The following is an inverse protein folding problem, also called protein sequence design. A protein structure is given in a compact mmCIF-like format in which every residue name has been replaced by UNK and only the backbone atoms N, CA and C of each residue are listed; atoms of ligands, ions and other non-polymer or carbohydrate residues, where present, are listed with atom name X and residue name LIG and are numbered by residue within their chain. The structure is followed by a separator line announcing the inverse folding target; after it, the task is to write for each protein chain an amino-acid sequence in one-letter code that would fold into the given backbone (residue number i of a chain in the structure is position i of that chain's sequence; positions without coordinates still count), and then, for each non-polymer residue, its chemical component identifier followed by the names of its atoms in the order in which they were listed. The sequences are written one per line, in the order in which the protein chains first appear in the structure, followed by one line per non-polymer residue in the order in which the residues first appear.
data_IF_432473503072
#
_entry.id   IF_432473503072
#
_cell.length_a   1.000
_cell.length_b   1.000
_cell.length_c   1.000
_cell.angle_alpha   90.00
_cell.angle_beta   90.00
_cell.angle_gamma   90.00
#
_symmetry.space_group_name_H-M   'P 1'
#
loop_
_entity.id
_entity.type
_entity.pdbx_description
1 polymer ?
#
# COMPACT_ATOMS: atom_id res chain seq x y z
N UNK A 1 10.90 -14.66 0.93
CA UNK A 1 10.96 -14.93 2.62
C UNK A 1 12.45 -15.03 2.64
N UNK A 2 13.17 -14.53 3.74
CA UNK A 2 14.88 -15.61 3.51
C UNK A 2 14.34 -16.94 4.39
N UNK A 3 13.33 -17.41 4.50
CA UNK A 3 13.25 -18.84 5.15
C UNK A 3 12.75 -19.55 4.48
N UNK A 4 11.84 -19.46 3.31
CA UNK A 4 11.13 -20.25 2.52
C UNK A 4 11.82 -19.83 0.82
N UNK A 5 12.55 -20.89 0.15
CA UNK A 5 12.79 -20.62 -0.66
C UNK A 5 11.70 -20.41 -2.39
N UNK A 6 11.93 -19.59 -3.17
CA UNK A 6 10.97 -19.79 -4.30
C UNK A 6 9.64 -18.73 -3.45
N UNK A 7 9.40 -18.72 -2.29
CA UNK A 7 8.41 -17.81 -1.67
C UNK A 7 8.71 -15.97 -1.73
N UNK A 8 7.29 -15.53 -2.49
CA UNK A 8 7.59 -13.79 -2.67
C UNK A 8 6.32 -13.83 -1.96
N UNK A 9 6.44 -12.89 -1.01
CA UNK A 9 4.82 -12.39 -0.96
C UNK A 9 5.02 -11.16 -0.92
N UNK A 10 3.90 -9.64 -1.29
CA UNK A 10 4.21 -8.70 -0.93
C UNK A 10 4.24 -7.94 0.07
N UNK A 11 4.33 -7.05 0.41
CA UNK A 11 4.13 -6.45 1.64
C UNK A 11 2.97 -6.08 1.67
N UNK A 12 2.24 -6.28 3.25
CA UNK A 12 0.66 -5.74 2.89
C UNK A 12 0.84 -4.22 3.84
N UNK A 13 0.21 -3.22 3.00
CA UNK A 13 0.49 -1.72 3.74
C UNK A 13 -0.88 -1.27 4.20
N UNK A 14 -0.20 -0.92 5.15
CA UNK A 14 -1.59 0.31 5.72
C UNK A 14 -1.17 1.67 5.55
N UNK A 15 -2.19 2.40 4.89
CA UNK A 15 -2.58 3.79 4.34
C UNK A 15 -3.30 4.71 4.48
N UNK A 16 -3.37 5.60 3.47
CA UNK A 16 -4.21 6.48 3.47
C UNK A 16 -5.00 7.26 2.01
N UNK A 17 -6.03 6.78 1.13
CA UNK A 17 -6.25 7.08 0.25
C UNK A 17 -6.76 8.14 0.04
N UNK A 18 -6.17 9.41 -1.05
CA UNK A 18 -6.85 10.59 -1.16
C UNK A 18 -7.38 10.59 -2.32
N UNK A 19 -9.39 10.93 -2.01
CA UNK A 19 -9.77 10.62 -3.68
C UNK A 19 -9.43 11.74 -4.36
N UNK A 20 -9.53 11.41 -5.64
CA UNK A 20 -8.92 12.05 -6.93
C UNK A 20 -10.18 13.45 -6.82
N UNK A 21 -9.56 14.28 -7.35
CA UNK A 21 -10.12 15.85 -7.18
C UNK A 21 -10.09 16.80 -6.84
N UNK A 22 -9.58 16.31 -5.42
CA UNK A 22 -9.50 17.10 -4.44
C UNK A 22 -8.30 18.13 -4.40
N UNK A 23 -8.73 19.60 -4.07
CA UNK A 23 -7.41 20.69 -4.38
C UNK A 23 -5.88 20.25 -4.33
N UNK A 24 -5.04 20.39 -5.10
CA UNK A 24 -3.56 20.10 -5.02
C UNK A 24 -3.02 20.15 -3.32
N UNK A 25 -3.64 21.57 -2.48
CA UNK A 25 -2.57 22.00 -1.74
C UNK A 25 -3.18 20.47 -0.64
N UNK A 26 -3.97 19.93 -0.62
CA UNK A 26 -4.81 18.44 0.22
C UNK A 26 -3.19 17.41 -0.22
N UNK A 27 -3.06 17.27 -0.97
CA UNK A 27 -2.18 16.01 -1.57
C UNK A 27 -0.85 16.69 -1.23
N UNK A 28 -0.61 17.79 -1.27
CA UNK A 28 0.92 18.45 -1.35
C UNK A 28 0.93 18.63 0.27
N UNK A 29 0.14 18.82 0.58
CA UNK A 29 0.53 19.03 2.74
C UNK A 29 0.46 17.63 3.29
N UNK A 30 -0.30 16.59 2.68
CA UNK A 30 -0.68 15.78 3.09
C UNK A 30 1.16 14.98 2.99
N UNK A 31 1.50 15.18 1.43
CA UNK A 31 2.81 14.84 1.65
C UNK A 31 3.74 15.05 1.68
N UNK A 32 3.90 16.53 2.57
CA UNK A 32 4.68 17.09 3.32
C UNK A 32 4.74 16.55 4.66
N UNK A 33 3.55 16.47 5.41
CA UNK A 33 3.52 15.25 6.24
C UNK A 33 4.02 14.46 6.56
N UNK A 34 4.12 13.57 5.72
CA UNK A 34 4.55 12.41 5.69
C UNK A 34 5.88 12.76 5.60
N UNK A 35 6.62 13.26 4.72
CA UNK A 35 8.21 13.21 4.23
C UNK A 35 8.72 14.03 5.56
N UNK A 36 8.26 14.61 6.33
CA UNK A 36 8.66 15.60 7.31
C UNK A 36 8.67 14.93 8.75
N UNK A 37 7.21 14.56 8.85
CA UNK A 37 6.80 14.09 10.12
C UNK A 37 6.53 12.80 10.58
N UNK A 38 5.56 12.23 9.36
CA UNK A 38 5.62 10.94 9.78
C UNK A 38 6.88 9.88 9.61
N UNK A 39 7.39 9.96 8.39
CA UNK A 39 8.95 9.46 8.84
C UNK A 39 9.68 9.40 10.05
N UNK A 40 9.53 10.79 11.27
CA UNK A 40 10.23 11.08 12.27
C UNK A 40 9.04 10.45 13.19
N UNK A 41 8.20 9.66 13.71
CA UNK A 41 7.01 9.51 14.06
C UNK A 41 7.65 8.39 15.29
N UNK A 42 8.12 8.92 16.03
CA UNK A 42 8.71 7.37 16.96
C UNK A 42 7.38 6.63 17.91
N UNK A 43 6.58 7.54 17.73
CA UNK A 43 4.62 7.10 18.38
C UNK A 43 4.30 6.15 17.41
N UNK A 44 4.56 6.27 16.23
CA UNK A 44 3.97 5.43 14.94
C UNK A 44 4.92 4.34 14.85
N UNK A 45 6.29 4.44 15.36
CA UNK A 45 7.18 3.58 14.88
C UNK A 45 7.09 2.51 15.83
N UNK A 46 6.87 2.65 17.63
CA UNK A 46 6.65 1.77 18.66
C UNK A 46 5.24 1.34 18.65
N UNK A 47 4.28 1.87 17.81
CA UNK A 47 2.91 1.52 17.28
C UNK A 47 2.88 0.11 16.83
N UNK A 48 3.76 0.13 15.54
CA UNK A 48 3.93 -0.71 14.37
C UNK A 48 4.75 -1.97 14.69
N UNK A 49 5.83 -1.64 15.58
CA UNK A 49 6.65 -2.17 16.14
C UNK A 49 6.07 -3.27 17.52
N UNK A 50 5.13 -3.04 18.08
CA UNK A 50 4.24 -3.48 19.32
C UNK A 50 3.10 -4.14 18.67
N UNK A 51 2.73 -4.39 17.20
CA UNK A 51 2.07 -4.73 16.72
C UNK A 51 2.66 -5.61 15.32
N UNK A 52 4.01 -5.96 15.31
CA UNK A 52 4.07 -6.75 14.17
C UNK A 52 4.34 -6.67 13.14
N UNK A 53 4.08 -4.93 12.84
CA UNK A 53 4.54 -4.51 11.48
C UNK A 53 5.21 -4.07 11.16
N UNK A 54 6.03 -3.63 9.99
CA UNK A 54 7.37 -2.98 9.52
C UNK A 54 6.82 -0.94 9.68
N UNK A 55 7.17 -0.55 9.93
CA UNK A 55 7.41 1.09 9.87
C UNK A 55 8.38 1.55 9.00
N UNK A 56 7.37 1.48 7.54
CA UNK A 56 7.82 1.89 6.61
C UNK A 56 6.88 3.00 5.74
N UNK A 57 6.86 4.07 6.36
CA UNK A 57 6.68 5.13 5.48
C UNK A 57 6.57 5.50 4.15
N UNK A 58 5.72 5.75 3.39
CA UNK A 58 6.04 6.08 2.18
C UNK A 58 4.73 7.47 1.72
N UNK A 59 5.00 7.93 0.58
CA UNK A 59 3.80 8.98 -0.19
C UNK A 59 4.07 8.95 -1.61
N UNK A 60 2.74 10.04 -1.86
CA UNK A 60 2.88 9.72 -3.06
C UNK A 60 2.97 8.54 -4.40
N UNK A 61 3.75 8.88 -5.22
CA UNK A 61 3.98 7.73 -6.26
C UNK A 61 4.62 6.05 -5.53
N UNK A 62 5.67 6.49 -4.77
CA UNK A 62 6.39 5.19 -3.91
C UNK A 62 5.75 4.46 -3.29
N UNK A 63 4.49 5.38 -2.89
CA UNK A 63 3.63 4.63 -1.55
C UNK A 63 3.05 3.74 -2.66
N UNK A 64 2.39 4.26 -3.75
CA UNK A 64 1.62 3.78 -4.94
C UNK A 64 2.32 2.36 -5.40
N UNK A 65 3.29 2.31 -6.01
CA UNK A 65 4.56 1.65 -6.65
C UNK A 65 4.63 0.55 -5.58
N UNK A 66 5.05 0.86 -4.10
CA UNK A 66 4.87 -0.18 -3.30
C UNK A 66 3.80 -1.31 -2.52
N UNK A 67 2.32 -0.60 -2.60
CA UNK A 67 1.24 -1.54 -2.24
C UNK A 67 0.45 -1.83 -3.28
N UNK A 68 0.94 -1.97 -4.90
CA UNK A 68 0.47 -2.68 -6.08
C UNK A 68 0.80 -3.88 -6.23
N UNK A 69 1.89 -4.26 -5.85
CA UNK A 69 1.91 -5.98 -6.13
C UNK A 69 0.41 -6.92 -5.17
N UNK A 70 0.42 -6.00 -3.85
CA UNK A 70 -0.48 -6.56 -3.11
C UNK A 70 -1.75 -6.01 -3.11
N UNK A 71 -1.94 -5.36 -3.77
CA UNK A 71 -3.25 -5.41 -4.68
C UNK A 71 -3.63 -6.03 -5.75
N UNK A 72 -2.52 -6.18 -6.97
CA UNK A 72 -2.54 -6.94 -7.78
C UNK A 72 -3.28 -8.34 -7.06
N UNK A 73 -1.72 -8.91 -6.17
CA UNK A 73 -2.66 -10.71 -5.45
C UNK A 73 -4.00 -10.07 -4.92
N UNK A 74 -4.46 -9.48 -4.08
CA UNK A 74 -5.46 -9.87 -4.29
C UNK A 74 -6.63 -9.48 -4.88
N UNK A 75 -6.69 -8.72 -5.67
CA UNK A 75 -7.78 -8.53 -6.59
C UNK A 75 -8.12 -9.61 -7.58
N UNK A 76 -6.95 -10.47 -7.61
CA UNK A 76 -6.79 -11.31 -8.88
C UNK A 76 -7.42 -12.78 -7.61
N UNK A 77 -6.87 -12.36 -6.53
CA UNK A 77 -7.44 -13.96 -5.77
C UNK A 77 -8.74 -13.43 -5.91
N UNK A 78 -9.31 -12.77 -5.41
CA UNK A 78 -11.01 -12.76 -5.72
C UNK A 78 -11.38 -13.01 -6.08
N UNK A 79 -10.96 -12.57 -7.73
CA UNK A 79 -11.45 -12.69 -9.17
C UNK A 79 -11.32 -14.19 -9.50
N UNK A 80 -9.97 -15.04 -9.67
CA UNK A 80 -9.76 -16.66 -9.37
C UNK A 80 -10.79 -16.96 -8.83
N UNK A 81 -10.89 -16.77 -7.31
CA UNK A 81 -11.93 -17.62 -6.53
C UNK A 81 -13.64 -17.20 -6.76
N UNK A 82 -13.95 -16.87 -7.70
CA UNK A 82 -15.69 -16.71 -8.28
C UNK A 82 -16.24 -15.13 -6.92
N UNK A 83 -15.24 -14.61 -6.60
CA UNK A 83 -15.69 -13.34 -5.42
C UNK A 83 -15.69 -12.34 -5.98
N UNK A 84 -15.35 -11.77 -7.34
CA UNK A 84 -15.27 -10.38 -7.79
C UNK A 84 -16.14 -11.04 -9.09
N UNK A 85 -17.17 -9.70 -9.67
CA UNK A 85 -17.96 -9.65 -10.38
C UNK A 85 -17.01 -9.05 -11.94
N UNK A 86 -16.14 -8.80 -11.91
CA UNK A 86 -15.63 -8.49 -13.38
C UNK A 86 -13.56 -9.14 -13.00
N UNK A 87 -13.35 -9.00 -14.24
CA UNK A 87 -11.85 -9.16 -14.32
C UNK A 87 -11.30 -7.72 -13.44
N UNK A 88 -9.67 -7.95 -13.06
CA UNK A 88 -9.35 -6.58 -12.45
C UNK A 88 -8.69 -6.11 -13.36
N UNK A 89 -8.25 -6.60 -14.31
CA UNK A 89 -7.88 -5.62 -15.65
C UNK A 89 -8.59 -4.85 -15.99
N UNK A 90 -9.83 -5.08 -16.27
CA UNK A 90 -11.07 -4.22 -16.88
C UNK A 90 -11.31 -2.58 -15.66
N UNK A 91 -10.55 -3.06 -14.79
CA UNK A 91 -10.33 -1.92 -13.58
C UNK A 91 -9.20 -1.23 -13.56
N UNK A 92 -7.67 -1.60 -14.55
CA UNK A 92 -6.68 -1.05 -14.59
C UNK A 92 -5.74 -1.85 -13.46
N UNK A 93 -5.61 -2.98 -12.90
CA UNK A 93 -4.95 -3.72 -12.47
C UNK A 93 -4.65 -5.16 -13.03
N UNK A 94 -3.64 -4.96 -13.98
CA UNK A 94 -3.03 -5.97 -14.53
C UNK A 94 -2.49 -7.17 -13.76
N UNK A 95 -2.51 -8.63 -14.31
CA UNK A 95 -1.95 -9.69 -13.52
C UNK A 95 -0.38 -9.69 -12.71
N UNK A 96 0.42 -9.74 -11.74
CA UNK A 96 1.30 -9.88 -11.34
C UNK A 96 2.86 -10.40 -12.05
#
# INVERSE_FOLDING_TARGET
SQTVPGFTAPANYFGIFIPKGVPDEVTKTLDKIWAEQIVKSEALKKYANSRGALFDPLYGDAAQKAVFPAVQSNAWNLFNSGKAKVSPDTVGIPKP
#
